data_IF_962281558419
#
_entry.id   IF_962281558419
#
_cell.length_a   1.000
_cell.length_b   1.000
_cell.length_c   1.000
_cell.angle_alpha   90.00
_cell.angle_beta   90.00
_cell.angle_gamma   90.00
#
_symmetry.space_group_name_H-M   'P 1'
#
loop_
_entity.id
_entity.type
_entity.pdbx_description
1 polymer ?
#
# COMPACT_ATOMS: atom_id res chain seq x y z
N UNK A 1 4.04 14.78 -24.40
CA UNK A 1 4.27 15.44 -26.09
C UNK A 1 3.04 14.42 -27.02
N UNK A 2 3.21 13.07 -27.23
CA UNK A 2 2.09 12.66 -28.21
C UNK A 2 0.75 12.99 -27.97
N UNK A 3 0.01 12.71 -26.24
CA UNK A 3 -1.33 13.11 -25.79
C UNK A 3 -1.08 14.33 -26.37
N UNK A 4 -0.28 15.18 -26.18
CA UNK A 4 -0.63 17.10 -26.28
C UNK A 4 -1.12 17.03 -27.43
N UNK A 5 -0.32 16.79 -28.58
CA UNK A 5 -0.53 17.04 -30.13
C UNK A 5 -1.82 16.39 -30.76
N UNK A 6 -2.11 14.85 -30.01
CA UNK A 6 -3.11 14.13 -30.33
C UNK A 6 -3.74 13.09 -29.35
N UNK A 7 -4.31 14.40 -28.87
CA UNK A 7 -5.78 14.06 -27.21
C UNK A 7 -6.53 12.77 -28.13
N UNK A 8 -6.81 11.59 -27.79
CA UNK A 8 -7.39 10.34 -27.83
C UNK A 8 -9.04 10.28 -28.12
N UNK A 9 -9.93 11.55 -27.49
CA UNK A 9 -11.19 11.68 -27.86
C UNK A 9 -11.28 12.80 -29.10
N UNK A 10 -10.37 13.09 -29.68
CA UNK A 10 -10.46 14.40 -30.59
C UNK A 10 -11.04 13.68 -32.08
N UNK A 11 -11.69 14.24 -32.81
CA UNK A 11 -12.23 13.56 -34.13
C UNK A 11 -11.39 13.89 -35.15
N UNK A 12 -10.00 14.47 -35.13
CA UNK A 12 -8.81 14.77 -35.74
C UNK A 12 -7.41 14.16 -35.80
N UNK A 13 -7.99 13.09 -34.39
CA UNK A 13 -6.18 12.14 -34.26
C UNK A 13 -6.56 11.14 -35.56
N UNK A 14 -5.32 11.19 -35.94
CA UNK A 14 -5.49 9.99 -37.39
C UNK A 14 -5.12 8.63 -37.01
N UNK A 15 -6.04 7.41 -37.61
CA UNK A 15 -6.39 6.04 -37.40
C UNK A 15 -5.10 5.74 -36.97
N UNK A 16 -3.81 6.20 -37.30
CA UNK A 16 -2.82 5.02 -37.25
C UNK A 16 -2.53 5.37 -35.32
N UNK A 17 -2.53 6.94 -35.06
CA UNK A 17 -2.28 7.46 -33.69
C UNK A 17 -3.39 6.55 -32.93
N UNK A 18 -4.59 6.26 -33.17
CA UNK A 18 -5.98 5.69 -32.80
C UNK A 18 -5.19 4.42 -32.42
N UNK A 19 -5.00 3.96 -33.11
CA UNK A 19 -4.39 2.54 -33.31
C UNK A 19 -2.96 1.85 -32.48
N UNK A 20 -2.24 2.94 -32.13
CA UNK A 20 -1.30 3.13 -31.49
C UNK A 20 -1.81 2.96 -29.94
N UNK A 21 -2.40 4.10 -29.52
CA UNK A 21 -3.01 4.10 -28.58
C UNK A 21 -4.07 2.88 -28.09
N UNK A 22 -4.95 2.22 -28.98
CA UNK A 22 -5.32 1.03 -28.46
C UNK A 22 -4.46 0.15 -28.23
N UNK A 23 -3.47 -0.29 -28.93
CA UNK A 23 -2.02 -0.90 -28.79
C UNK A 23 -1.27 -1.12 -27.53
N UNK A 24 -1.23 0.03 -27.14
CA UNK A 24 -0.72 0.57 -25.65
C UNK A 24 -1.93 0.21 -24.94
N UNK A 25 -2.66 0.71 -24.85
CA UNK A 25 -3.91 0.36 -23.73
C UNK A 25 -4.03 -1.15 -23.57
N UNK A 26 -4.45 -2.41 -24.90
CA UNK A 26 -3.92 -3.78 -24.96
C UNK A 26 -3.23 -3.89 -23.90
N UNK A 27 -1.56 -3.53 -24.09
CA UNK A 27 -0.34 -3.73 -23.57
C UNK A 27 -0.40 -3.81 -21.95
N UNK A 28 -0.85 -2.42 -22.03
CA UNK A 28 -1.03 -2.08 -20.33
C UNK A 28 -1.97 -3.21 -19.69
N UNK A 29 -3.09 -2.99 -20.13
CA UNK A 29 -4.20 -4.35 -19.70
C UNK A 29 -3.07 -5.62 -19.58
N UNK A 30 -2.81 -6.10 -20.27
CA UNK A 30 -2.02 -7.80 -20.94
C UNK A 30 -0.85 -8.27 -19.75
N UNK A 31 -0.38 -6.62 -19.32
CA UNK A 31 0.69 -6.24 -18.20
C UNK A 31 -0.01 -6.85 -16.73
N UNK A 32 -1.32 -5.94 -16.51
CA UNK A 32 -1.96 -5.39 -15.45
C UNK A 32 -2.48 -7.29 -15.05
N UNK A 33 -2.96 -8.10 -16.27
CA UNK A 33 -3.65 -9.40 -16.17
C UNK A 33 -2.31 -10.14 -15.87
N UNK A 34 -1.33 -9.89 -15.89
CA UNK A 34 -0.53 -10.92 -16.06
C UNK A 34 -0.13 -10.83 -14.40
N UNK A 35 0.32 -9.83 -13.60
CA UNK A 35 0.65 -9.10 -12.31
C UNK A 35 -0.95 -9.85 -11.48
N UNK A 36 -2.03 -9.68 -11.92
CA UNK A 36 -2.86 -10.01 -11.21
C UNK A 36 -3.97 -10.77 -11.17
N UNK A 37 -3.15 -12.60 -12.22
CA UNK A 37 -3.90 -13.19 -12.37
C UNK A 37 -3.59 -13.98 -11.33
N UNK A 38 -4.54 -15.42 -10.61
CA UNK A 38 -4.25 -15.98 -9.56
C UNK A 38 -3.07 -17.02 -10.08
N UNK A 39 -1.95 -16.90 -9.63
CA UNK A 39 -0.18 -17.56 -9.36
C UNK A 39 -1.22 -19.19 -9.01
N UNK A 40 -0.30 -19.80 -9.84
CA UNK A 40 -0.45 -21.42 -8.88
C UNK A 40 0.99 -21.57 -8.93
N UNK A 41 1.71 -21.96 -7.78
CA UNK A 41 2.88 -22.22 -7.53
C UNK A 41 4.18 -22.81 -8.41
N UNK A 42 4.72 -21.17 -8.45
CA UNK A 42 5.72 -21.63 -9.83
C UNK A 42 5.80 -20.36 -11.26
N UNK A 43 4.89 -19.26 -10.90
CA UNK A 43 5.07 -18.51 -12.08
C UNK A 43 5.78 -17.44 -11.78
N UNK A 44 7.18 -17.02 -11.88
CA UNK A 44 7.89 -15.96 -11.69
C UNK A 44 7.62 -14.86 -12.62
N UNK A 45 6.90 -14.09 -11.79
CA UNK A 45 6.08 -12.95 -12.02
C UNK A 45 7.02 -12.33 -11.01
N UNK A 46 8.38 -11.29 -11.67
CA UNK A 46 9.08 -10.67 -10.90
C UNK A 46 8.67 -9.29 -10.19
N UNK A 47 9.45 -9.22 -8.96
CA UNK A 47 9.00 -7.96 -8.46
C UNK A 47 9.14 -6.92 -9.05
N UNK A 48 9.92 -6.74 -10.25
CA UNK A 48 10.77 -5.63 -10.85
C UNK A 48 9.19 -4.88 -12.16
N UNK A 49 8.22 -6.03 -12.30
CA UNK A 49 7.06 -6.44 -13.16
C UNK A 49 6.51 -5.69 -12.12
N UNK A 50 5.90 -5.93 -10.96
CA UNK A 50 4.95 -5.18 -10.49
C UNK A 50 5.25 -4.03 -10.39
N UNK A 51 6.37 -3.35 -10.06
CA UNK A 51 6.99 -2.10 -10.15
C UNK A 51 6.56 -1.16 -11.47
N UNK A 52 6.90 -1.76 -12.17
CA UNK A 52 6.11 -1.38 -13.72
C UNK A 52 5.15 -0.72 -13.53
N UNK A 53 4.18 -1.91 -13.59
CA UNK A 53 2.65 -1.94 -13.56
C UNK A 53 1.84 -0.99 -12.42
N UNK A 54 2.21 -0.64 -11.33
CA UNK A 54 2.51 0.19 -10.09
C UNK A 54 2.87 1.73 -10.72
N UNK A 55 4.15 1.77 -11.75
CA UNK A 55 4.50 3.06 -12.09
C UNK A 55 3.37 3.73 -13.45
N UNK A 56 2.78 2.47 -14.37
CA UNK A 56 2.34 3.00 -15.02
C UNK A 56 0.83 3.73 -14.67
N UNK A 57 -0.12 2.56 -13.70
CA UNK A 57 -1.14 2.54 -13.02
C UNK A 57 -0.97 4.12 -12.30
N UNK A 58 -0.42 4.63 -11.94
CA UNK A 58 -0.23 5.90 -11.20
C UNK A 58 -0.11 7.25 -11.99
N UNK A 59 0.84 6.63 -13.19
CA UNK A 59 0.58 7.29 -14.27
C UNK A 59 -0.70 7.75 -15.43
N UNK A 60 -1.26 6.16 -15.29
CA UNK A 60 -3.03 6.98 -15.92
C UNK A 60 -3.75 7.52 -15.04
N UNK A 61 -4.25 6.93 -13.33
CA UNK A 61 -4.51 7.68 -12.39
C UNK A 61 -4.10 9.36 -12.82
N UNK A 62 -3.04 9.67 -13.07
CA UNK A 62 -2.88 11.23 -12.47
C UNK A 62 -2.88 11.69 -13.98
N UNK A 63 -3.13 11.41 -15.37
CA UNK A 63 -3.53 11.29 -16.66
C UNK A 63 -5.21 11.59 -16.01
N UNK A 64 -5.53 11.12 -15.33
CA UNK A 64 -7.26 10.67 -15.11
C UNK A 64 -8.39 9.62 -15.56
N UNK A 65 -7.38 8.48 -16.37
CA UNK A 65 -7.84 7.67 -16.41
C UNK A 65 -8.17 6.79 -15.34
N UNK A 66 -10.11 5.89 -15.35
CA UNK A 66 -9.72 5.45 -14.31
C UNK A 66 -9.94 3.61 -14.48
N UNK A 67 -9.07 3.64 -12.86
CA UNK A 67 -8.88 2.09 -12.84
C UNK A 67 -9.59 1.63 -11.90
N UNK A 68 -9.86 0.15 -12.71
CA UNK A 68 -10.77 -0.34 -11.85
C UNK A 68 -10.54 -0.92 -9.90
N UNK A 69 -11.28 -0.93 -9.72
CA UNK A 69 -10.76 -1.36 -7.66
C UNK A 69 -10.40 -2.44 -7.57
N UNK A 70 -10.81 -3.55 -7.89
CA UNK A 70 -9.85 -4.85 -7.93
C UNK A 70 -9.42 -5.08 -8.30
N UNK A 71 -8.49 -4.28 -9.51
CA UNK A 71 -7.35 -4.29 -9.83
C UNK A 71 -6.12 -3.92 -8.62
N UNK A 72 -6.24 -3.00 -7.92
CA UNK A 72 -5.77 -2.54 -6.45
C UNK A 72 -5.42 -3.11 -5.80
N UNK A 73 -6.55 -4.12 -5.26
CA UNK A 73 -7.08 -5.02 -4.37
C UNK A 73 -5.96 -6.58 -4.43
N UNK A 74 -5.94 -6.64 -5.76
CA UNK A 74 -5.60 -7.58 -5.86
C UNK A 74 -3.79 -7.87 -6.18
N UNK A 75 -3.37 -6.54 -6.66
CA UNK A 75 -1.71 -6.42 -6.35
C UNK A 75 -1.35 -6.19 -5.15
N UNK A 76 -2.47 -5.81 -4.14
CA UNK A 76 -2.00 -5.37 -2.95
C UNK A 76 -2.03 -6.49 -2.05
N UNK A 77 -2.99 -7.52 -2.35
CA UNK A 77 -3.03 -8.98 -2.20
C UNK A 77 -1.75 -9.82 -2.43
N UNK A 78 -1.42 -9.55 -3.75
CA UNK A 78 -0.14 -10.17 -4.41
C UNK A 78 1.01 -9.96 -3.12
N UNK A 79 1.27 -8.77 -3.04
CA UNK A 79 2.69 -8.16 -2.29
C UNK A 79 2.53 -8.36 -0.66
N UNK A 80 1.22 -8.67 -0.76
CA UNK A 80 1.11 -9.23 1.09
C UNK A 80 1.50 -10.51 1.24
N UNK A 81 1.29 -11.59 0.21
CA UNK A 81 1.29 -12.68 -0.18
C UNK A 81 3.13 -12.84 -0.20
N UNK A 82 4.27 -12.05 -0.71
CA UNK A 82 4.68 -12.29 -1.18
C UNK A 82 5.98 -11.90 0.08
N UNK A 83 5.55 -10.94 0.61
CA UNK A 83 6.03 -10.45 2.44
C UNK A 83 6.39 -10.96 3.00
N UNK A 84 4.81 -11.86 3.43
CA UNK A 84 4.86 -13.22 4.14
C UNK A 84 5.82 -14.70 3.77
N UNK A 85 5.90 -14.81 2.66
CA UNK A 85 6.79 -15.36 2.14
C UNK A 85 7.68 -15.45 2.48
N UNK A 86 8.88 -14.53 2.21
CA UNK A 86 10.04 -13.97 2.53
C UNK A 86 10.19 -13.31 4.20
N UNK A 87 9.22 -13.65 4.82
CA UNK A 87 9.18 -13.32 6.47
C UNK A 87 9.77 -15.25 6.88
N UNK A 88 8.64 -16.09 6.46
CA UNK A 88 8.93 -17.34 6.84
C UNK A 88 10.16 -18.11 6.36
N UNK A 89 10.91 -17.80 5.57
CA UNK A 89 12.55 -18.38 4.73
C UNK A 89 13.84 -18.11 6.07
N UNK A 90 13.42 -17.52 6.64
CA UNK A 90 14.25 -17.08 8.12
C UNK A 90 14.10 -17.61 8.90
N UNK A 91 13.11 -18.48 9.19
CA UNK A 91 13.22 -19.44 10.43
C UNK A 91 13.17 -20.31 10.07
N UNK A 92 13.47 -20.94 8.55
CA UNK A 92 13.67 -22.53 8.72
C UNK A 92 14.93 -22.52 8.20
N UNK A 93 15.72 -22.06 7.73
CA UNK A 93 17.33 -21.80 7.75
C UNK A 93 18.38 -21.90 8.77
N UNK A 94 18.08 -23.07 9.24
CA UNK A 94 19.04 -23.43 10.34
C UNK A 94 20.42 -23.47 9.77
N UNK A 95 20.94 -22.91 10.69
CA UNK A 95 22.74 -22.55 10.42
C UNK A 95 23.85 -23.20 10.30
N UNK A 96 23.54 -23.62 9.09
CA UNK A 96 24.60 -23.69 8.16
C UNK A 96 25.68 -23.07 7.63
N UNK A 97 26.25 -22.86 8.16
CA UNK A 97 27.78 -21.51 7.74
C UNK A 97 28.55 -22.19 6.57
N UNK A 98 28.03 -22.13 5.14
CA UNK A 98 28.77 -21.96 4.22
C UNK A 98 29.09 -20.83 3.69
N UNK A 99 30.33 -20.07 3.70
CA UNK A 99 30.70 -18.69 3.25
C UNK A 99 31.15 -18.63 1.47
N UNK A 100 29.60 -18.95 0.82
CA UNK A 100 29.54 -18.38 -0.43
C UNK A 100 28.25 -17.04 -0.36
N UNK A 101 28.31 -15.79 0.67
CA UNK A 101 27.58 -15.06 0.42
C UNK A 101 27.31 -13.83 -1.29
N UNK A 102 26.71 -14.86 -1.54
CA UNK A 102 26.31 -14.28 -2.86
C UNK A 102 24.57 -14.30 -2.99
N UNK A 103 23.83 -15.08 -2.19
CA UNK A 103 22.79 -15.73 -2.34
C UNK A 103 21.75 -14.80 -1.41
N UNK A 104 22.47 -14.33 -0.03
CA UNK A 104 21.82 -13.12 0.61
C UNK A 104 20.98 -11.58 0.65
N UNK A 105 22.44 -11.54 -0.91
CA UNK A 105 22.04 -9.78 -0.83
C UNK A 105 20.98 -9.95 -2.03
N UNK A 106 20.77 -10.65 -2.54
CA UNK A 106 19.45 -10.64 -3.79
C UNK A 106 17.99 -11.05 -2.98
N UNK A 107 17.75 -11.87 -1.62
CA UNK A 107 16.78 -11.55 -1.04
C UNK A 107 16.54 -10.41 -0.24
N UNK A 108 17.52 -9.83 0.00
CA UNK A 108 17.24 -8.35 0.68
C UNK A 108 16.85 -7.08 -0.15
N UNK A 109 17.38 -7.26 -1.19
CA UNK A 109 16.87 -5.93 -2.19
C UNK A 109 15.14 -6.15 -2.81
N UNK A 110 14.80 -7.75 -2.65
CA UNK A 110 13.93 -7.96 -3.52
C UNK A 110 12.57 -8.02 -2.12
N UNK A 111 13.08 -7.93 -0.66
CA UNK A 111 11.88 -7.67 0.25
C UNK A 111 11.81 -6.10 0.04
N UNK A 112 13.05 -5.19 -0.05
CA UNK A 112 12.81 -3.84 -0.01
C UNK A 112 12.00 -3.38 -1.39
N UNK A 113 12.05 -4.14 -2.52
CA UNK A 113 11.12 -3.41 -3.82
C UNK A 113 10.14 -3.89 -3.78
N UNK A 114 9.64 -5.34 -2.52
CA UNK A 114 8.17 -5.48 -2.47
C UNK A 114 7.51 -4.49 -1.11
N UNK A 115 8.20 -4.06 0.11
CA UNK A 115 8.16 -2.97 0.49
C UNK A 115 7.53 -1.67 -0.34
N UNK A 116 9.08 -1.52 -1.14
CA UNK A 116 8.51 0.39 -1.66
C UNK A 116 6.86 0.19 -2.57
N UNK A 117 6.76 -1.38 -2.84
CA UNK A 117 5.44 -1.32 -4.23
C UNK A 117 4.26 -1.47 -3.21
N UNK A 118 4.55 -2.13 -2.00
CA UNK A 118 3.17 -2.69 -1.01
C UNK A 118 3.01 -0.87 -0.65
N UNK A 119 3.99 0.50 -0.56
CA UNK A 119 3.54 1.26 -0.10
C UNK A 119 3.01 2.42 -1.32
N UNK A 120 3.97 2.20 -2.74
CA UNK A 120 2.97 2.73 -4.03
C UNK A 120 1.52 2.14 -4.29
N UNK A 121 1.28 0.69 -4.07
CA UNK A 121 -0.31 0.41 -4.11
C UNK A 121 -1.29 1.23 -2.86
N UNK A 122 -0.93 1.31 -1.52
CA UNK A 122 -1.35 1.88 -0.41
C UNK A 122 -1.09 3.80 -1.00
N UNK A 123 -0.83 4.13 -1.73
CA UNK A 123 -1.00 5.25 -2.01
C UNK A 123 -1.94 5.22 -3.17
N UNK A 124 -1.67 4.43 -3.88
CA UNK A 124 -3.23 4.64 -4.97
C UNK A 124 -3.97 4.06 -4.43
N UNK A 125 -4.76 3.24 -3.40
CA UNK A 125 -5.76 3.42 -2.94
C UNK A 125 -5.84 4.26 -2.33
N UNK A 126 -7.22 5.47 -3.24
CA UNK A 126 -7.46 6.05 -2.54
C UNK A 126 -8.91 5.72 -2.62
N UNK A 127 -10.17 7.24 -2.29
CA UNK A 127 -11.43 7.21 -1.46
C UNK A 127 -12.04 6.36 -2.63
N UNK A 128 -11.87 6.36 -3.86
CA UNK A 128 -12.43 5.58 -4.82
C UNK A 128 -12.82 3.88 -5.09
N UNK A 129 -11.28 3.74 -4.22
CA UNK A 129 -11.51 1.92 -3.62
C UNK A 129 -12.12 1.50 -2.84
N UNK A 130 -12.09 2.44 -1.77
CA UNK A 130 -12.23 2.40 -0.41
C UNK A 130 -14.12 2.59 -0.27
N UNK A 131 -14.69 3.53 -1.27
CA UNK A 131 -16.21 3.49 -1.16
C UNK A 131 -16.73 2.29 -1.86
N UNK A 132 -15.89 0.99 -2.50
CA UNK A 132 -16.49 -0.18 -2.65
C UNK A 132 -16.22 -0.69 -1.81
N UNK A 133 -17.43 -1.80 -1.38
CA UNK A 133 -17.92 -2.24 -0.14
C UNK A 133 -16.89 -3.66 0.49
N UNK A 134 -16.81 -4.64 -0.66
CA UNK A 134 -15.82 -5.93 -1.14
C UNK A 134 -14.15 -5.46 -1.41
N UNK A 135 -14.21 -4.08 -1.95
CA UNK A 135 -12.65 -3.44 -2.27
C UNK A 135 -11.88 -3.52 -0.58
N UNK A 136 -13.15 -2.15 0.06
CA UNK A 136 -12.53 -2.11 1.36
C UNK A 136 -12.70 -2.92 2.26
N UNK A 137 -13.37 -3.85 2.37
CA UNK A 137 -13.10 -5.31 3.36
C UNK A 137 -11.97 -5.77 3.02
N UNK A 138 -11.48 -6.02 1.54
CA UNK A 138 -10.66 -6.91 1.44
C UNK A 138 -9.14 -6.18 1.53
N UNK A 139 -9.00 -5.00 1.49
CA UNK A 139 -8.01 -3.95 1.81
C UNK A 139 -7.77 -4.10 3.52
N UNK A 140 -8.75 -3.45 3.90
CA UNK A 140 -9.05 -3.72 5.49
C UNK A 140 -8.22 -5.36 6.30
N UNK A 141 -8.92 -6.64 5.80
CA UNK A 141 -8.29 -7.38 5.96
C UNK A 141 -6.70 -7.53 5.73
N UNK A 142 -6.22 -7.35 4.47
CA UNK A 142 -5.08 -7.17 4.28
C UNK A 142 -4.11 -6.70 5.50
N UNK A 143 -4.62 -5.09 5.51
CA UNK A 143 -3.90 -4.29 6.09
C UNK A 143 -3.86 -4.87 7.75
N UNK A 144 -5.05 -5.59 8.19
CA UNK A 144 -5.14 -5.96 9.57
C UNK A 144 -3.58 -7.48 9.49
N UNK A 145 -3.61 -7.70 8.42
CA UNK A 145 -2.81 -9.13 8.34
C UNK A 145 -1.50 -8.87 8.31
N UNK A 146 -1.22 -7.53 7.70
CA UNK A 146 -0.02 -7.23 7.64
C UNK A 146 0.47 -6.60 9.28
N UNK A 147 -0.53 -5.62 10.01
CA UNK A 147 -0.16 -5.42 10.94
C UNK A 147 -0.12 -6.04 11.98
N UNK A 148 -0.26 -7.50 11.80
CA UNK A 148 -0.60 -8.25 12.88
C UNK A 148 0.70 -9.56 12.85
N UNK A 149 1.41 -9.49 11.53
CA UNK A 149 2.81 -10.33 11.17
C UNK A 149 4.09 -9.79 11.65
N UNK A 150 4.54 -10.81 12.42
CA UNK A 150 5.48 -10.24 13.35
C UNK A 150 6.52 -10.23 12.78
N UNK A 151 7.53 -8.94 12.26
CA UNK A 151 9.23 -9.18 11.21
C UNK A 151 8.79 -7.80 10.20
N UNK A 152 7.43 -7.21 10.73
CA UNK A 152 7.13 -6.23 9.39
C UNK A 152 8.25 -4.89 9.91
N UNK A 153 8.56 -5.16 9.03
CA UNK A 153 10.05 -3.37 8.84
C UNK A 153 9.27 -2.75 9.45
N UNK A 154 9.84 -1.53 10.31
CA UNK A 154 9.88 -0.08 10.39
C UNK A 154 9.17 1.13 9.73
N UNK A 155 9.90 0.30 8.41
CA UNK A 155 9.93 1.49 7.34
C UNK A 155 8.76 1.07 6.82
N UNK A 156 8.04 0.49 6.83
CA UNK A 156 6.30 -0.16 5.95
C UNK A 156 5.76 1.37 6.60
N UNK A 157 5.73 1.67 7.59
CA UNK A 157 4.75 2.35 8.23
C UNK A 157 5.22 3.52 8.44
N UNK A 158 6.65 3.46 8.73
CA UNK A 158 7.03 5.24 8.98
C UNK A 158 7.35 5.60 7.59
N UNK A 159 6.33 7.07 7.12
CA UNK A 159 6.25 7.87 6.30
C UNK A 159 6.45 8.88 5.84
N UNK A 160 6.78 9.83 5.75
CA UNK A 160 6.76 11.85 6.11
C UNK A 160 5.30 12.60 5.34
N UNK A 161 4.83 11.63 4.88
CA UNK A 161 3.81 11.79 3.80
C UNK A 161 2.24 11.91 4.46
N UNK A 162 1.80 11.20 5.31
CA UNK A 162 0.61 11.22 6.30
C UNK A 162 0.22 11.96 6.83
N UNK A 163 1.12 13.17 6.82
CA UNK A 163 0.61 13.91 8.17
C UNK A 163 0.51 15.58 7.46
N UNK A 164 0.52 15.52 5.98
CA UNK A 164 0.60 16.81 5.35
C UNK A 164 -1.00 17.49 5.78
N UNK A 165 -1.10 18.66 6.91
CA UNK A 165 -2.66 19.15 7.00
C UNK A 165 -2.73 19.79 6.13
N UNK A 166 -3.90 19.36 5.70
CA UNK A 166 -4.93 20.00 4.34
C UNK A 166 -5.59 18.73 3.75
N UNK A 167 -4.94 17.65 3.47
CA UNK A 167 -5.83 16.49 2.58
C UNK A 167 -6.96 15.57 3.02
N UNK A 168 -7.12 15.70 4.61
CA UNK A 168 -8.27 14.76 5.02
C UNK A 168 -9.67 15.45 4.59
N UNK A 169 -10.07 15.32 3.03
CA UNK A 169 -11.78 15.33 3.04
C UNK A 169 -12.12 14.30 4.02
N UNK A 170 -13.33 14.36 4.71
CA UNK A 170 -13.77 13.96 5.87
C UNK A 170 -14.34 12.80 5.05
N UNK A 171 -14.38 11.34 4.51
CA UNK A 171 -14.82 10.98 3.43
C UNK A 171 -15.92 9.73 4.80
N UNK A 172 -16.67 9.86 4.37
CA UNK A 172 -17.94 9.09 4.84
C UNK A 172 -17.52 7.47 4.95
N UNK A 173 -16.43 7.29 4.63
CA UNK A 173 -15.85 5.83 4.00
C UNK A 173 -15.67 4.25 4.78
N UNK A 174 -14.92 5.43 6.19
CA UNK A 174 -14.82 4.78 7.09
C UNK A 174 -15.14 4.90 8.60
N UNK A 175 -15.71 4.24 8.91
CA UNK A 175 -16.48 4.36 10.14
C UNK A 175 -15.67 4.14 11.30
N UNK A 176 -16.04 5.52 12.55
CA UNK A 176 -15.34 5.71 13.72
C UNK A 176 -14.89 4.22 14.43
N UNK A 177 -15.66 3.53 14.60
CA UNK A 177 -15.10 1.83 14.91
C UNK A 177 -14.07 1.23 14.20
N UNK A 178 -14.09 1.51 13.05
CA UNK A 178 -12.89 1.05 11.82
C UNK A 178 -11.55 2.17 12.39
N UNK A 179 -11.93 3.22 12.57
CA UNK A 179 -11.01 4.29 12.81
C UNK A 179 -10.04 3.60 14.49
N UNK A 180 -11.43 3.77 14.81
CA UNK A 180 -10.66 3.05 16.52
C UNK A 180 -9.94 2.08 16.47
N UNK A 181 -10.65 0.49 16.04
CA UNK A 181 -9.84 -0.28 15.62
C UNK A 181 -8.46 -0.57 14.73
N UNK A 182 -8.27 0.33 14.06
CA UNK A 182 -7.14 0.64 12.81
C UNK A 182 -6.07 1.06 14.21
N UNK A 183 -6.21 2.00 14.83
CA UNK A 183 -5.96 3.13 15.57
C UNK A 183 -5.14 2.14 17.16
N UNK A 184 -6.12 1.00 17.38
CA UNK A 184 -5.65 -0.07 18.25
C UNK A 184 -4.67 -0.80 18.16
N UNK A 185 -4.91 -0.79 16.51
CA UNK A 185 -3.65 -2.02 15.52
C UNK A 185 -2.60 -1.42 16.23
N UNK A 186 -1.95 -0.01 15.31
CA UNK A 186 -1.21 0.49 15.36
C UNK A 186 -0.57 0.66 16.25
N UNK A 187 -0.94 0.73 17.58
CA UNK A 187 -0.57 1.01 19.09
C UNK A 187 0.25 -0.47 19.63
N UNK A 188 -0.74 -1.80 18.79
CA UNK A 188 0.31 -3.23 19.23
C UNK A 188 0.85 -3.56 18.15
N UNK A 189 1.33 -2.87 17.10
CA UNK A 189 2.88 -3.49 15.85
C UNK A 189 3.73 -3.69 16.82
N UNK A 190 4.48 -4.74 16.48
CA UNK A 190 5.43 -5.66 17.58
C UNK A 190 6.80 -4.56 17.14
N UNK A 191 7.01 -4.12 17.93
CA UNK A 191 8.71 -3.31 17.74
C UNK A 191 9.96 -3.81 17.72
N UNK A 192 9.69 -4.84 18.48
CA UNK A 192 11.09 -6.05 18.28
C UNK A 192 12.24 -5.48 17.85
N UNK A 193 11.87 -5.56 16.31
CA UNK A 193 12.27 -5.80 15.37
C UNK A 193 13.20 -3.91 14.78
N UNK A 194 12.81 -2.61 15.10
CA UNK A 194 12.59 -1.71 15.08
C UNK A 194 14.31 -1.27 15.28
N UNK A 195 15.57 -0.49 14.58
CA UNK A 195 16.27 0.23 15.22
C UNK A 195 15.59 1.49 16.31
N UNK A 196 16.59 2.03 17.32
CA UNK A 196 16.44 2.89 18.19
C UNK A 196 15.51 4.15 17.72
N UNK A 197 16.21 4.96 16.46
CA UNK A 197 16.01 5.70 15.47
C UNK A 197 14.29 5.66 14.99
N UNK A 198 14.06 4.28 14.53
CA UNK A 198 12.71 4.23 13.89
C UNK A 198 11.90 3.88 14.57
N UNK A 199 12.21 3.35 16.20
CA UNK A 199 10.98 3.47 17.22
C UNK A 199 10.93 4.95 17.76
N UNK A 200 11.55 5.77 17.45
CA UNK A 200 11.16 7.32 18.10
C UNK A 200 10.78 7.84 16.87
N UNK A 201 10.75 7.58 15.69
CA UNK A 201 10.40 8.12 14.82
C UNK A 201 8.80 7.68 14.22
N UNK A 202 8.44 6.32 14.67
CA UNK A 202 6.90 5.54 14.67
C UNK A 202 6.47 6.45 15.77
N UNK A 203 7.10 6.29 17.11
CA UNK A 203 6.25 6.63 18.14
C UNK A 203 5.76 8.48 18.30
N UNK A 204 6.56 9.38 17.46
CA UNK A 204 6.52 10.82 17.06
C UNK A 204 5.40 10.80 16.11
N UNK A 205 4.96 9.86 15.09
CA UNK A 205 4.73 10.24 14.26
C UNK A 205 2.85 9.38 14.30
N UNK A 206 3.05 8.10 14.92
CA UNK A 206 2.14 7.66 15.78
C UNK A 206 1.05 8.70 16.88
N UNK A 207 1.75 9.57 17.67
CA UNK A 207 1.18 10.49 18.07
C UNK A 207 0.55 11.64 17.56
N UNK A 208 1.70 12.35 16.56
CA UNK A 208 1.12 13.01 15.59
C UNK A 208 0.00 13.38 15.33
N UNK A 209 -0.44 11.48 14.41
CA UNK A 209 -1.59 11.15 14.26
C UNK A 209 -2.74 10.75 15.00
N UNK A 210 -2.36 11.17 16.05
CA UNK A 210 -3.31 11.06 17.13
C UNK A 210 -3.84 12.37 17.81
N UNK A 211 -2.90 13.17 17.53
CA UNK A 211 -3.72 14.26 17.97
C UNK A 211 -3.81 14.99 16.72
N UNK A 212 -3.97 14.95 15.93
CA UNK A 212 -4.43 15.27 14.62
C UNK A 212 -5.81 14.72 14.61
N UNK A 213 -5.92 13.59 15.12
CA UNK A 213 -7.45 13.44 14.86
C UNK A 213 -8.47 13.55 16.12
N UNK A 214 -7.71 14.20 17.23
CA UNK A 214 -8.13 14.74 18.44
C UNK A 214 -8.16 16.18 18.39
N UNK A 215 -7.34 16.97 17.98
CA UNK A 215 -7.72 18.20 17.96
C UNK A 215 -8.07 19.04 17.01
N UNK A 216 -8.20 18.23 15.77
CA UNK A 216 -8.83 18.41 14.03
C UNK A 216 -10.72 18.40 14.43
N UNK A 217 -10.55 19.68 14.25
CA UNK A 217 -12.21 19.80 14.35
C UNK A 217 -13.54 19.23 13.04
N UNK A 218 -12.85 19.01 12.06
CA UNK A 218 -13.60 18.18 10.82
C UNK A 218 -13.91 16.78 11.04
N UNK A 219 -13.58 16.42 12.63
CA UNK A 219 -14.09 15.27 13.21
C UNK A 219 -14.80 15.45 14.03
N UNK A 220 -16.05 14.29 14.16
CA UNK A 220 -16.87 14.49 14.81
C UNK A 220 -16.44 14.33 16.39
N UNK A 221 -17.31 15.03 17.21
CA UNK A 221 -16.95 15.00 18.81
C UNK A 221 -17.47 13.66 18.98
N UNK A 222 -17.51 12.71 19.15
CA UNK A 222 -18.14 11.14 19.62
C UNK A 222 -16.95 10.58 18.84
N UNK A 223 -16.23 10.77 17.68
CA UNK A 223 -14.74 9.66 17.56
C UNK A 223 -13.79 10.28 17.61
N UNK A 224 -13.77 12.06 18.20
CA UNK A 224 -12.99 12.10 19.03
C UNK A 224 -12.62 11.92 20.62
N UNK A 225 -13.79 11.91 20.98
CA UNK A 225 -13.82 11.16 22.59
C UNK A 225 -13.61 9.42 21.83
N UNK A 226 -13.86 8.70 21.73
CA UNK A 226 -13.51 7.14 21.71
C UNK A 226 -12.60 6.90 21.13
N UNK A 227 -11.51 8.04 20.26
CA UNK A 227 -10.01 7.84 20.20
C UNK A 227 -9.61 8.31 21.71
N UNK A 228 -9.51 9.75 22.04
CA UNK A 228 -9.09 9.54 23.79
C UNK A 228 -8.97 8.76 24.34
N UNK A 229 -10.46 8.03 24.68
CA UNK A 229 -10.66 6.72 25.70
C UNK A 229 -10.14 5.74 25.46
N UNK A 230 -10.28 4.85 23.88
CA UNK A 230 -9.98 3.74 23.63
C UNK A 230 -8.67 3.67 23.07
N UNK A 231 -7.75 4.37 22.88
CA UNK A 231 -6.76 4.55 22.37
C UNK A 231 -5.67 5.08 23.06
N UNK A 232 -5.37 6.50 23.02
CA UNK A 232 -4.48 7.63 23.87
C UNK A 232 -4.55 7.30 25.14
N UNK A 233 -5.83 7.34 25.71
CA UNK A 233 -5.31 6.74 27.19
C UNK A 233 -4.99 5.31 27.70
N UNK A 234 -5.49 4.24 26.80
CA UNK A 234 -4.76 2.78 26.92
C UNK A 234 -3.67 2.48 26.40
N UNK A 235 -3.01 3.01 25.52
CA UNK A 235 -1.33 2.57 25.31
C UNK A 235 -0.53 4.04 25.31
N UNK A 236 -0.87 4.88 25.28
CA UNK A 236 0.38 5.76 25.51
C UNK A 236 -0.06 7.05 27.25
N UNK A 237 -0.85 6.33 27.81
CA UNK A 237 -0.91 6.85 29.35
C UNK A 237 -0.78 6.22 30.37
#
# INVERSE_FOLDING_TARGET
MVFVAFPPDVASTPSDVKLLYQKVDDLIQKHIDSVTSPQTSGDDTSVSSISFVLLVIKTLTEAGKYIEPPILVRILQRLARDMGSSAGSHLRQGQRTDPDSAVSSRQGADLGAVISNLKSVLKLICEKVMVVPDCKRSVTQVLNALLSEKGTDAGMWIEDDFCKPGRVTSSGFISPKEIVSFLQKLSQVDKQSFSHDAHEDWDRKYLQLLYGICADSTYSLPLRQEVFQKVERQFML
#
